data_IF_204212367069
#
_entry.id   IF_204212367069
#
_cell.length_a   1.000
_cell.length_b   1.000
_cell.length_c   1.000
_cell.angle_alpha   90.00
_cell.angle_beta   90.00
_cell.angle_gamma   90.00
#
_symmetry.space_group_name_H-M   'P 1'
#
loop_
_entity.id
_entity.type
_entity.pdbx_description
1 polymer ?
#
# COMPACT_ATOMS: atom_id res chain seq x y z
N UNK A 1 5.29 8.65 -12.04
CA UNK A 1 6.51 8.29 -11.19
C UNK A 1 7.72 9.18 -10.87
N UNK A 2 7.96 10.16 -11.85
CA UNK A 2 8.63 11.49 -11.51
C UNK A 2 8.20 12.49 -10.55
N UNK A 3 7.11 12.75 -10.50
CA UNK A 3 6.10 13.31 -9.49
C UNK A 3 7.05 12.59 -8.00
N UNK A 4 6.46 11.32 -7.85
CA UNK A 4 6.69 10.74 -6.56
C UNK A 4 8.06 10.91 -6.02
N UNK A 5 9.22 10.60 -6.99
CA UNK A 5 10.83 10.51 -7.03
C UNK A 5 10.61 12.09 -5.96
N UNK A 6 10.51 13.14 -6.84
CA UNK A 6 10.82 14.39 -7.06
C UNK A 6 10.65 14.80 -5.23
N UNK A 7 8.84 14.47 -4.97
CA UNK A 7 8.53 14.89 -3.48
C UNK A 7 9.57 14.32 -2.63
N UNK A 8 9.54 12.64 -3.24
CA UNK A 8 10.95 11.98 -1.66
C UNK A 8 11.98 12.71 -1.93
N UNK A 9 12.68 13.28 -2.97
CA UNK A 9 13.77 13.87 -2.89
C UNK A 9 13.73 15.66 -2.21
N UNK A 10 12.76 15.80 -2.39
CA UNK A 10 12.65 17.27 -1.81
C UNK A 10 12.35 16.80 -0.09
N UNK A 11 11.38 15.64 0.16
CA UNK A 11 11.77 15.11 1.60
C UNK A 11 13.00 15.12 2.30
N UNK A 12 14.15 14.35 1.88
CA UNK A 12 14.88 13.82 1.91
C UNK A 12 16.09 15.19 2.05
N UNK A 13 15.83 16.36 1.28
CA UNK A 13 16.52 17.49 1.48
C UNK A 13 15.86 18.77 2.43
N UNK A 14 14.94 17.93 3.62
CA UNK A 14 14.55 19.08 4.01
C UNK A 14 13.23 19.31 4.22
N UNK A 15 12.11 19.11 3.24
CA UNK A 15 11.10 19.67 3.30
C UNK A 15 10.14 18.51 4.21
N UNK A 16 9.34 19.02 5.22
CA UNK A 16 8.36 18.08 5.37
C UNK A 16 6.95 17.60 4.56
N UNK A 17 7.36 17.32 3.42
CA UNK A 17 6.26 16.88 2.04
C UNK A 17 6.37 15.64 2.51
N UNK A 18 4.87 14.73 2.69
CA UNK A 18 4.60 13.46 2.64
C UNK A 18 3.67 13.00 1.44
N UNK A 19 3.09 11.92 1.33
CA UNK A 19 2.27 11.35 0.20
C UNK A 19 1.09 10.46 0.96
N UNK A 20 0.23 10.30 1.09
CA UNK A 20 -0.52 9.28 1.27
C UNK A 20 -0.59 8.17 0.35
N UNK A 21 -0.71 7.14 0.54
CA UNK A 21 -1.08 6.03 -0.68
C UNK A 21 -1.91 5.37 -0.49
N UNK A 22 -3.29 5.60 -1.09
CA UNK A 22 -5.08 5.15 -0.83
C UNK A 22 -5.30 3.91 -1.89
N UNK A 23 -4.95 2.99 -0.83
CA UNK A 23 -5.47 1.62 -1.16
C UNK A 23 -6.98 1.31 -1.34
N UNK A 24 -7.67 1.57 -2.24
CA UNK A 24 -9.36 1.17 -2.61
C UNK A 24 -9.66 0.92 -3.60
N UNK A 25 -10.45 0.05 -4.57
CA UNK A 25 -10.89 -0.30 -5.62
C UNK A 25 -12.60 0.68 -5.18
N UNK A 26 -12.96 1.38 -4.27
CA UNK A 26 -14.18 2.01 -4.27
C UNK A 26 -14.35 3.01 -4.81
N UNK A 27 -15.15 3.49 -5.85
CA UNK A 27 -15.33 4.34 -6.72
C UNK A 27 -15.76 5.83 -6.10
N UNK A 28 -16.55 5.65 -4.84
CA UNK A 28 -16.66 7.21 -4.54
C UNK A 28 -15.37 7.58 -3.79
N UNK A 29 -14.44 6.44 -2.74
CA UNK A 29 -13.65 7.05 -2.00
C UNK A 29 -12.34 7.52 -2.95
N UNK A 30 -12.30 6.61 -4.52
CA UNK A 30 -11.32 7.05 -5.47
C UNK A 30 -11.68 8.29 -5.86
N UNK A 31 -12.42 8.51 -6.02
CA UNK A 31 -13.37 9.84 -6.68
C UNK A 31 -13.00 11.25 -5.59
N UNK A 32 -13.49 10.93 -4.63
CA UNK A 32 -12.86 12.16 -3.13
C UNK A 32 -11.97 12.38 -3.02
N UNK A 33 -10.49 11.45 -3.39
CA UNK A 33 -9.57 11.23 -3.25
C UNK A 33 -8.72 12.39 -5.04
N UNK A 34 -9.20 11.66 -6.01
CA UNK A 34 -8.99 12.57 -6.55
C UNK A 34 -9.24 14.16 -7.10
N UNK A 35 -10.37 14.52 -6.50
CA UNK A 35 -11.13 15.82 -6.47
C UNK A 35 -10.44 16.88 -4.98
N UNK A 36 -10.03 15.91 -4.01
CA UNK A 36 -9.00 16.51 -2.84
C UNK A 36 -7.45 17.04 -3.99
N UNK A 37 -7.12 16.13 -4.40
CA UNK A 37 -6.01 16.48 -5.39
C UNK A 37 -6.06 17.73 -6.08
N UNK A 38 -7.22 17.61 -6.86
CA UNK A 38 -7.13 18.33 -7.88
C UNK A 38 -6.97 20.06 -7.54
N UNK A 39 -8.16 20.09 -6.41
CA UNK A 39 -8.51 21.19 -5.28
C UNK A 39 -7.09 22.16 -4.69
N UNK A 40 -6.30 20.99 -4.62
CA UNK A 40 -4.51 21.60 -4.37
C UNK A 40 -3.68 21.51 -4.88
N UNK A 41 -4.02 21.43 -6.47
CA UNK A 41 -3.00 21.30 -7.65
C UNK A 41 -1.71 20.48 -7.15
N UNK A 42 -2.17 18.99 -6.38
CA UNK A 42 -0.73 17.64 -6.32
C UNK A 42 -1.14 16.42 -6.67
N UNK A 43 -0.18 16.23 -6.48
CA UNK A 43 -0.04 14.40 -7.29
C UNK A 43 -0.91 13.59 -6.42
N UNK A 44 -1.65 12.65 -6.93
CA UNK A 44 -1.82 11.87 -5.94
C UNK A 44 -1.36 10.11 -6.23
N UNK A 45 -1.22 9.59 -5.17
CA UNK A 45 -1.08 8.05 -4.98
C UNK A 45 -1.90 6.84 -4.75
N UNK A 46 -2.93 6.07 -5.87
CA UNK A 46 -3.65 5.17 -5.84
C UNK A 46 -2.69 3.99 -6.19
N UNK A 47 -2.85 3.48 -4.74
CA UNK A 47 -2.33 1.77 -4.70
C UNK A 47 -3.51 0.55 -5.28
N UNK A 48 -3.63 -0.59 -5.28
CA UNK A 48 -4.29 -1.72 -5.19
C UNK A 48 -3.27 -3.11 -4.56
N UNK A 49 -3.83 -3.76 -4.00
CA UNK A 49 -3.65 -4.66 -3.15
C UNK A 49 -3.84 -6.15 -4.25
N UNK A 50 -3.05 -7.12 -4.08
CA UNK A 50 -3.18 -8.16 -4.48
C UNK A 50 -4.21 -8.59 -4.52
N UNK A 51 -5.05 -8.68 -3.39
CA UNK A 51 -6.59 -9.14 -3.16
C UNK A 51 -7.39 -8.61 -3.36
N UNK A 52 -7.26 -6.73 -3.89
CA UNK A 52 -8.05 -5.67 -4.70
C UNK A 52 -8.22 -6.97 -6.11
N UNK A 53 -6.75 -6.44 -6.89
CA UNK A 53 -6.36 -6.38 -8.22
C UNK A 53 -5.85 -7.54 -8.61
N UNK A 54 -6.14 -8.49 -9.46
CA UNK A 54 -4.93 -9.30 -9.90
C UNK A 54 -5.35 -10.06 -11.18
N UNK A 55 -4.80 -10.85 -11.52
CA UNK A 55 -4.33 -11.54 -13.28
C UNK A 55 -5.84 -12.60 -13.04
N UNK A 56 -6.94 -12.90 -12.14
CA UNK A 56 -8.13 -13.20 -12.05
C UNK A 56 -8.92 -12.49 -11.27
N UNK A 57 -9.46 -11.44 -11.13
CA UNK A 57 -9.59 -9.85 -11.44
C UNK A 57 -9.69 -9.38 -9.54
N UNK A 58 -8.91 -10.51 -8.13
CA UNK A 58 -9.17 -10.11 -7.25
C UNK A 58 -10.87 -10.14 -6.78
N UNK A 59 -11.03 -9.19 -5.32
CA UNK A 59 -12.60 -8.95 -4.71
C UNK A 59 -12.95 -7.99 -5.67
N UNK A 60 -12.50 -7.20 -6.34
CA UNK A 60 -13.02 -6.05 -6.95
C UNK A 60 -13.48 -6.60 -8.45
N UNK A 61 -12.74 -7.84 -8.89
CA UNK A 61 -13.58 -8.00 -10.05
C UNK A 61 -12.57 -7.55 -11.53
N UNK A 62 -10.90 -6.53 -11.30
CA UNK A 62 -10.74 -5.77 -11.91
C UNK A 62 -8.92 -6.15 -12.01
N UNK A 63 -8.42 -6.55 -13.17
CA UNK A 63 -7.28 -7.26 -13.56
C UNK A 63 -6.23 -5.81 -13.64
N UNK A 64 -5.04 -5.87 -13.51
CA UNK A 64 -4.50 -4.45 -13.28
C UNK A 64 -5.10 -3.34 -14.67
N UNK A 65 -5.18 -3.80 -15.73
CA UNK A 65 -5.22 -3.18 -16.74
C UNK A 65 -6.32 -2.15 -16.41
N UNK A 66 -7.60 -3.35 -16.15
CA UNK A 66 -9.17 -2.64 -16.00
C UNK A 66 -8.74 -1.88 -14.88
N UNK A 67 -8.17 -1.90 -13.75
CA UNK A 67 -8.16 -0.64 -12.88
C UNK A 67 -7.47 0.36 -12.77
N UNK A 68 -6.58 -0.09 -14.18
CA UNK A 68 -5.69 1.49 -14.42
C UNK A 68 -6.60 2.52 -15.27
N UNK A 69 -7.67 1.60 -16.01
CA UNK A 69 -8.75 2.11 -17.15
C UNK A 69 -9.89 2.94 -16.08
N UNK A 70 -10.17 2.25 -15.20
CA UNK A 70 -11.40 2.51 -14.18
C UNK A 70 -10.86 3.76 -13.31
N UNK A 71 -9.73 3.49 -12.82
CA UNK A 71 -9.03 5.13 -12.30
C UNK A 71 -8.87 6.36 -13.15
N UNK A 72 -8.45 5.70 -14.05
CA UNK A 72 -8.16 6.90 -15.56
C UNK A 72 -9.74 7.88 -15.91
N UNK A 73 -10.89 7.26 -15.80
CA UNK A 73 -12.27 7.48 -15.77
C UNK A 73 -12.81 8.06 -14.62
N UNK A 74 -12.26 7.65 -14.01
CA UNK A 74 -12.88 8.22 -12.76
C UNK A 74 -11.98 9.62 -12.46
N UNK A 75 -10.80 9.70 -12.54
CA UNK A 75 -9.85 11.13 -12.65
C UNK A 75 -10.48 12.11 -14.04
N UNK A 76 -10.87 11.76 -14.88
CA UNK A 76 -11.31 12.67 -16.06
C UNK A 76 -12.76 13.15 -15.43
N UNK A 77 -13.66 12.42 -14.33
CA UNK A 77 -14.83 12.98 -14.12
C UNK A 77 -15.01 13.70 -13.02
N UNK A 78 -13.80 13.76 -12.18
CA UNK A 78 -12.86 14.25 -10.77
C UNK A 78 -12.05 16.10 -11.98
N UNK A 79 -12.07 16.29 -13.27
CA UNK A 79 -11.08 16.70 -13.68
C UNK A 79 -10.02 17.17 -13.46
N UNK A 80 -9.34 15.84 -13.09
CA UNK A 80 -7.87 15.97 -12.54
C UNK A 80 -7.13 15.05 -13.68
N UNK A 81 -5.94 15.89 -13.98
CA UNK A 81 -4.64 15.31 -15.45
C UNK A 81 -4.07 13.96 -14.74
N UNK A 82 -4.28 13.33 -15.96
CA UNK A 82 -3.64 12.03 -15.85
C UNK A 82 -2.75 12.31 -15.49
N UNK A 83 -1.74 12.79 -15.66
CA UNK A 83 -0.19 13.21 -15.11
C UNK A 83 -0.09 13.82 -13.22
N UNK A 84 -1.15 14.00 -12.77
CA UNK A 84 -0.80 14.02 -11.63
C UNK A 84 -1.68 12.30 -10.91
N UNK A 85 -2.32 11.42 -11.69
CA UNK A 85 -2.28 10.32 -10.90
C UNK A 85 -1.20 9.08 -11.48
N UNK A 86 -1.05 8.75 -9.94
CA UNK A 86 0.23 8.01 -9.81
C UNK A 86 -0.58 6.44 -9.59
N UNK A 87 -0.21 5.91 -9.82
CA UNK A 87 -0.36 4.48 -10.23
C UNK A 87 0.38 3.66 -8.94
N UNK A 88 -0.22 2.65 -8.12
CA UNK A 88 1.24 2.30 -7.27
C UNK A 88 0.66 0.48 -7.59
N UNK A 89 0.87 -0.31 -6.57
CA UNK A 89 0.85 -2.08 -5.93
C UNK A 89 1.62 -1.81 -5.02
N UNK A 90 0.32 -2.57 -3.78
CA UNK A 90 0.58 -2.61 -2.61
C UNK A 90 0.47 -4.48 -2.27
N UNK A 91 1.47 -4.79 -1.23
CA UNK A 91 1.49 -6.26 -0.96
C UNK A 91 1.35 -7.17 -1.83
N UNK A 92 2.12 -6.42 -2.92
CA UNK A 92 2.50 -7.48 -4.27
C UNK A 92 3.29 -8.21 -3.95
N UNK A 93 3.05 -9.39 -3.99
CA UNK A 93 3.55 -10.69 -3.97
C UNK A 93 2.47 -12.31 -3.66
N UNK A 94 3.20 -13.47 -3.22
CA UNK A 94 2.58 -14.37 -2.78
C UNK A 94 1.15 -14.44 -2.05
N UNK A 95 0.73 -13.25 -0.89
CA UNK A 95 -0.40 -13.44 -0.34
C UNK A 95 -1.53 -13.64 -0.73
N UNK A 96 -2.08 -13.24 -1.84
CA UNK A 96 -3.45 -13.31 -2.17
C UNK A 96 -3.70 -15.27 -2.21
N UNK A 97 -2.28 -15.79 -2.61
CA UNK A 97 -2.49 -17.18 -2.50
C UNK A 97 -1.47 -18.12 -1.64
N UNK A 98 -1.51 -17.47 -0.53
CA UNK A 98 -0.20 -18.14 0.21
C UNK A 98 -0.84 -19.26 1.35
N UNK A 99 -2.07 -19.38 1.08
CA UNK A 99 -2.81 -20.89 1.24
C UNK A 99 -2.39 -21.82 -0.02
N UNK A 100 -1.60 -21.41 -0.82
CA UNK A 100 -1.19 -22.73 -2.12
C UNK A 100 0.68 -22.78 -1.90
N UNK A 101 1.10 -24.05 -1.58
CA UNK A 101 2.97 -24.30 -1.62
C UNK A 101 3.62 -22.89 -2.35
N UNK A 102 4.39 -22.56 -1.59
CA UNK A 102 5.40 -21.51 -1.98
C UNK A 102 5.86 -21.21 -3.44
N UNK A 103 5.72 -22.52 -4.20
CA UNK A 103 6.62 -22.54 -5.55
C UNK A 103 5.04 -22.20 -6.73
N UNK A 104 4.00 -22.33 -5.94
CA UNK A 104 2.72 -22.41 -6.86
C UNK A 104 2.72 -20.52 -6.75
N UNK A 105 2.49 -20.00 -5.42
CA UNK A 105 1.98 -19.16 -4.86
C UNK A 105 3.04 -17.83 -5.31
N UNK A 106 4.11 -18.60 -5.45
CA UNK A 106 5.09 -17.17 -6.46
C UNK A 106 5.35 -17.27 -8.01
N UNK A 107 4.90 -18.37 -8.46
CA UNK A 107 4.75 -18.53 -9.78
C UNK A 107 3.21 -17.58 -10.35
N UNK A 108 2.24 -17.07 -9.46
CA UNK A 108 1.55 -16.46 -9.60
C UNK A 108 1.77 -14.70 -9.42
N UNK A 109 2.58 -15.02 -8.46
CA UNK A 109 3.07 -13.65 -8.17
C UNK A 109 3.59 -13.13 -9.09
N UNK A 110 4.72 -13.68 -9.93
CA UNK A 110 5.29 -13.54 -10.94
C UNK A 110 4.77 -12.42 -11.57
N UNK A 111 3.26 -13.81 -12.20
CA UNK A 111 2.24 -13.36 -13.27
C UNK A 111 1.95 -11.80 -12.82
N UNK A 112 1.69 -11.73 -11.87
CA UNK A 112 0.92 -10.52 -11.38
C UNK A 112 1.82 -9.29 -11.30
N UNK A 113 3.02 -9.39 -10.87
CA UNK A 113 4.01 -8.27 -11.06
C UNK A 113 4.23 -7.93 -12.16
N UNK A 114 4.39 -9.01 -13.77
CA UNK A 114 4.37 -8.47 -14.97
C UNK A 114 2.87 -7.56 -15.01
N UNK A 115 1.56 -8.09 -14.90
CA UNK A 115 0.29 -7.78 -15.34
C UNK A 115 0.46 -6.11 -14.86
N UNK A 116 0.92 -5.58 -13.53
CA UNK A 116 0.87 -4.66 -12.89
C UNK A 116 1.92 -3.65 -13.15
N UNK A 117 2.91 -4.14 -13.82
CA UNK A 117 4.18 -3.33 -15.07
C UNK A 117 3.38 -3.11 -15.90
N UNK A 118 3.29 -4.00 -16.59
CA UNK A 118 2.87 -3.73 -18.05
C UNK A 118 1.38 -3.26 -18.24
N UNK A 119 0.41 -2.62 -17.09
CA UNK A 119 -0.78 -1.96 -16.78
C UNK A 119 -0.23 -0.65 -16.67
N UNK A 120 1.17 -0.43 -16.28
CA UNK A 120 1.80 1.13 -16.32
C UNK A 120 1.54 1.34 -14.32
N UNK A 121 1.61 0.66 -13.64
CA UNK A 121 2.06 0.82 -12.50
C UNK A 121 3.38 0.55 -12.02
N UNK A 122 3.95 2.30 -11.02
CA UNK A 122 4.74 2.21 -11.38
C UNK A 122 5.43 2.58 -10.10
N UNK A 123 5.01 2.74 -8.69
CA UNK A 123 5.49 1.88 -7.82
C UNK A 123 4.98 0.46 -7.19
N UNK A 124 6.15 0.23 -7.23
CA UNK A 124 5.94 -1.48 -6.67
C UNK A 124 6.51 -1.86 -5.50
N UNK A 125 5.82 -2.29 -4.55
CA UNK A 125 5.54 -2.96 -3.19
C UNK A 125 5.94 -4.24 -3.36
N UNK A 126 7.12 -4.86 -3.40
CA UNK A 126 7.54 -6.27 -3.07
C UNK A 126 7.53 -6.85 -1.47
N UNK A 127 6.28 -7.22 -1.47
CA UNK A 127 5.98 -8.22 0.04
C UNK A 127 5.92 -9.48 -0.35
N UNK A 128 7.12 -9.92 0.13
CA UNK A 128 7.26 -11.48 0.35
C UNK A 128 7.28 -11.97 1.98
N UNK A 129 7.06 -11.08 3.13
CA UNK A 129 6.98 -11.27 3.72
C UNK A 129 6.05 -12.39 4.23
N UNK A 130 5.33 -12.84 3.99
CA UNK A 130 4.48 -13.62 4.72
C UNK A 130 4.56 -15.07 4.33
N UNK A 131 4.52 -15.98 4.95
CA UNK A 131 4.09 -17.53 4.69
C UNK A 131 3.42 -18.01 3.94
N UNK A 132 4.07 -18.89 2.89
CA UNK A 132 3.10 -19.82 1.86
C UNK A 132 2.98 -21.16 2.44
N UNK A 133 2.11 -21.73 1.91
CA UNK A 133 1.63 -23.30 2.07
C UNK A 133 2.64 -24.19 2.08
N UNK A 134 3.52 -24.90 3.11
CA UNK A 134 4.98 -25.67 3.30
C UNK A 134 6.22 -24.57 3.83
N UNK A 135 5.63 -23.33 4.13
CA UNK A 135 6.70 -22.55 4.56
C UNK A 135 6.85 -22.72 6.15
N UNK A 136 7.83 -22.14 7.14
CA UNK A 136 7.71 -22.04 8.13
C UNK A 136 7.06 -20.73 8.78
N UNK A 137 6.47 -20.81 9.77
CA UNK A 137 5.62 -19.81 10.56
C UNK A 137 5.86 -18.54 9.99
N UNK A 138 7.72 -18.03 10.56
CA UNK A 138 8.36 -17.14 10.13
C UNK A 138 9.59 -17.36 9.23
N UNK A 139 9.03 -16.34 8.27
CA UNK A 139 10.69 -16.56 6.85
C UNK A 139 11.46 -15.91 7.68
N UNK A 140 12.65 -16.72 7.21
CA UNK A 140 14.01 -15.73 6.95
C UNK A 140 14.15 -14.78 6.13
N UNK A 141 14.93 -13.53 6.88
CA UNK A 141 14.89 -11.98 6.08
C UNK A 141 15.77 -12.77 4.57
N UNK A 142 16.17 -13.66 4.61
CA UNK A 142 16.99 -14.24 3.24
C UNK A 142 15.67 -14.52 2.32
N UNK A 143 15.07 -15.87 3.01
CA UNK A 143 14.18 -16.03 1.89
C UNK A 143 13.30 -15.16 1.26
N UNK A 144 12.76 -13.83 2.32
CA UNK A 144 12.13 -12.68 1.65
C UNK A 144 12.56 -11.65 0.73
N UNK A 145 14.05 -11.70 1.10
CA UNK A 145 14.56 -10.93 0.39
C UNK A 145 14.98 -11.57 -1.14
N UNK A 146 15.08 -12.86 -1.35
CA UNK A 146 15.48 -14.12 -2.47
C UNK A 146 14.21 -13.94 -3.58
N UNK A 147 13.09 -14.06 -2.73
CA UNK A 147 11.34 -13.67 -3.47
C UNK A 147 11.07 -12.16 -3.74
N UNK A 148 11.80 -11.15 -3.09
CA UNK A 148 11.61 -10.03 -3.36
C UNK A 148 12.43 -9.42 -5.02
N UNK A 149 13.49 -10.38 -5.11
CA UNK A 149 14.38 -9.93 -5.97
C UNK A 149 14.24 -10.88 -7.17
N UNK A 150 13.73 -12.10 -7.08
CA UNK A 150 12.59 -12.84 -8.36
C UNK A 150 11.78 -11.98 -8.46
N UNK A 151 10.87 -11.22 -7.74
CA UNK A 151 9.70 -10.37 -8.32
C UNK A 151 10.33 -9.17 -8.89
N UNK A 152 11.24 -8.69 -8.51
CA UNK A 152 11.92 -7.18 -9.02
C UNK A 152 12.77 -7.66 -10.74
N UNK A 153 13.25 -8.63 -10.50
CA UNK A 153 13.32 -9.43 -11.81
C UNK A 153 12.76 -9.19 -12.97
N UNK A 154 11.37 -9.82 -12.42
CA UNK A 154 10.33 -9.99 -13.04
C UNK A 154 9.55 -8.46 -13.18
N UNK A 155 9.92 -7.67 -12.93
CA UNK A 155 9.43 -6.62 -13.17
C UNK A 155 10.27 -5.74 -13.84
N UNK A 156 11.35 -5.71 -13.67
CA UNK A 156 12.56 -4.81 -14.96
C UNK A 156 12.24 -5.65 -16.19
N UNK A 157 11.66 -6.95 -16.30
CA UNK A 157 11.54 -7.43 -17.38
C UNK A 157 10.49 -6.90 -18.04
N UNK A 158 8.91 -6.64 -17.62
CA UNK A 158 8.33 -6.43 -18.31
C UNK A 158 8.25 -4.96 -18.25
N UNK A 159 8.55 -4.57 -17.31
CA UNK A 159 9.09 -2.93 -17.80
C UNK A 159 9.87 -2.49 -18.83
N UNK A 160 10.98 -3.29 -19.30
CA UNK A 160 11.40 -3.81 -20.71
C UNK A 160 10.54 -4.02 -21.78
N UNK A 161 9.54 -4.47 -21.52
CA UNK A 161 8.73 -5.34 -22.76
C UNK A 161 7.82 -3.93 -23.25
N UNK A 162 7.29 -3.75 -21.77
CA UNK A 162 6.16 -2.67 -22.15
C UNK A 162 6.59 -1.10 -22.21
N UNK A 163 7.39 -0.12 -21.60
CA UNK A 163 8.30 0.72 -21.86
C UNK A 163 7.66 1.76 -21.23
N UNK A 164 8.00 2.71 -21.11
CA UNK A 164 7.47 3.92 -20.39
C UNK A 164 8.43 4.08 -19.24
N UNK A 165 8.16 5.26 -18.44
CA UNK A 165 9.02 5.33 -17.34
C UNK A 165 9.28 3.77 -16.11
N UNK A 166 10.58 3.84 -15.45
CA UNK A 166 11.16 2.83 -14.76
C UNK A 166 10.22 2.55 -13.57
N UNK A 167 9.77 1.72 -12.97
CA UNK A 167 9.21 1.64 -11.86
C UNK A 167 10.20 1.82 -10.67
N UNK A 168 9.61 2.23 -9.45
CA UNK A 168 10.19 2.70 -7.91
C UNK A 168 9.91 1.33 -7.36
N UNK A 169 10.80 0.94 -6.34
CA UNK A 169 10.46 -0.59 -5.51
C UNK A 169 10.49 0.14 -4.15
N UNK A 170 9.37 -0.52 -3.26
CA UNK A 170 9.69 -0.94 -2.21
C UNK A 170 9.35 -1.75 -1.65
N UNK A 171 10.64 -2.26 -0.32
CA UNK A 171 10.79 -3.29 0.07
C UNK A 171 10.40 -3.13 1.35
N UNK A 172 10.50 -4.60 2.42
CA UNK A 172 10.51 -4.35 4.05
C UNK A 172 10.63 -6.64 4.10
N UNK A 173 10.76 -5.99 5.21
CA UNK A 173 10.04 -8.06 5.93
C UNK A 173 9.36 -7.87 7.12
N UNK A 174 9.42 -6.42 7.96
CA UNK A 174 8.24 -6.15 9.33
C UNK A 174 7.21 -5.52 8.21
N UNK A 175 6.71 -6.11 7.55
CA UNK A 175 5.09 -5.83 6.66
C UNK A 175 4.20 -6.34 7.46
N UNK A 176 3.29 -5.33 7.69
CA UNK A 176 1.81 -5.46 8.71
C UNK A 176 1.24 -6.47 7.96
N UNK A 177 -0.06 -6.88 8.44
CA UNK A 177 -1.16 -7.52 7.50
C UNK A 177 -2.06 -6.20 7.14
N UNK A 178 -2.29 -6.39 5.83
CA UNK A 178 -3.52 -5.81 4.91
C UNK A 178 -4.85 -5.47 5.75
N UNK A 179 -5.27 -4.22 6.04
CA UNK A 179 -6.48 -3.82 6.20
C UNK A 179 -6.46 -3.82 7.85
N UNK A 180 -5.16 -3.95 8.18
CA UNK A 180 -5.03 -3.87 9.98
C UNK A 180 -4.90 -5.47 10.62
N UNK A 181 -4.91 -5.09 12.22
CA UNK A 181 -4.76 -6.31 12.78
C UNK A 181 -6.21 -7.43 13.36
N UNK A 182 -5.73 -8.07 12.32
CA UNK A 182 -7.47 -9.17 12.36
C UNK A 182 -7.26 -9.93 14.13
N UNK A 183 -6.30 -9.56 15.32
CA UNK A 183 -6.26 -10.01 16.76
C UNK A 183 -6.51 -8.79 17.17
N UNK A 184 -6.58 -8.95 18.47
CA UNK A 184 -6.49 -7.92 19.93
C UNK A 184 -5.15 -7.45 19.72
N UNK A 185 -5.28 -6.34 19.54
CA UNK A 185 -4.00 -5.72 19.57
C UNK A 185 -2.76 -5.43 21.20
N UNK A 186 -2.05 -6.04 21.38
CA UNK A 186 -1.10 -6.51 21.96
C UNK A 186 -0.10 -5.02 22.19
N UNK A 187 1.37 -5.13 22.85
CA UNK A 187 2.35 -4.49 23.13
C UNK A 187 3.27 -4.13 21.77
N UNK A 188 2.73 -3.53 20.83
CA UNK A 188 3.55 -2.88 19.19
C UNK A 188 4.72 -2.90 19.53
N UNK A 189 6.04 -3.12 18.91
CA UNK A 189 7.03 -2.98 18.91
C UNK A 189 7.31 -2.22 17.96
N UNK A 190 8.11 -0.94 17.94
CA UNK A 190 8.51 -0.04 16.97
C UNK A 190 9.91 -0.73 16.08
N UNK A 191 9.96 -0.90 15.05
CA UNK A 191 11.23 -1.60 14.38
C UNK A 191 12.48 -0.62 14.59
N UNK A 192 13.30 -1.77 15.08
CA UNK A 192 14.62 -0.84 15.54
C UNK A 192 15.92 -1.04 14.28
N UNK A 193 16.44 0.17 14.72
CA UNK A 193 17.56 0.21 13.79
C UNK A 193 18.15 -0.78 13.40
N UNK A 194 18.36 -1.63 14.04
CA UNK A 194 19.46 -2.84 13.93
C UNK A 194 18.21 -4.07 12.35
N UNK A 195 16.99 -3.93 12.65
CA UNK A 195 16.29 -4.66 11.56
C UNK A 195 16.27 -3.76 10.42
N UNK A 196 16.34 -2.44 10.84
CA UNK A 196 16.27 -1.76 9.53
C UNK A 196 17.46 -2.20 8.31
N UNK A 197 18.91 -2.19 9.21
CA UNK A 197 20.10 -2.26 8.61
C UNK A 197 20.01 -3.84 7.82
N UNK A 198 20.04 -4.50 8.85
CA UNK A 198 19.71 -6.38 8.55
C UNK A 198 18.41 -6.43 6.77
N UNK A 199 17.58 -5.99 7.23
CA UNK A 199 16.89 -6.14 6.24
C UNK A 199 17.37 -5.07 4.65
N UNK A 200 18.38 -3.98 4.44
CA UNK A 200 18.71 -3.53 4.07
C UNK A 200 19.76 -4.33 3.16
N UNK A 201 20.34 -4.80 4.05
CA UNK A 201 21.49 -5.42 3.79
C UNK A 201 21.54 -6.94 2.69
N UNK A 202 20.20 -7.58 3.11
CA UNK A 202 19.78 -9.00 3.48
C UNK A 202 19.52 -8.65 1.25
N UNK A 203 18.69 -7.99 1.59
CA UNK A 203 17.66 -7.40 0.35
C UNK A 203 19.50 -6.69 -0.97
N UNK A 204 20.01 -5.88 -0.52
CA UNK A 204 20.68 -5.47 -1.58
C UNK A 204 21.59 -6.41 -1.88
N UNK A 205 21.95 -7.50 -0.81
CA UNK A 205 22.84 -8.81 -1.56
C UNK A 205 22.05 -9.72 -2.32
N UNK A 206 20.44 -9.99 -1.96
CA UNK A 206 19.57 -10.49 -3.09
C UNK A 206 19.66 -10.01 -4.39
N UNK A 207 19.69 -8.78 -4.55
CA UNK A 207 19.45 -8.10 -5.70
C UNK A 207 20.59 -7.89 -6.26
N UNK A 208 21.59 -7.69 -5.72
CA UNK A 208 23.06 -8.07 -6.52
C UNK A 208 22.95 -9.25 -7.12
N UNK A 209 22.76 -10.92 -6.48
CA UNK A 209 22.72 -11.95 -6.63
C UNK A 209 21.99 -11.82 -8.11
N UNK A 210 21.34 -11.46 -8.34
CA UNK A 210 19.99 -11.56 -9.64
C UNK A 210 20.23 -10.43 -10.73
N UNK A 211 21.64 -9.28 -10.37
CA UNK A 211 21.96 -8.42 -11.37
C UNK A 211 20.85 -7.54 -11.91
N UNK A 212 20.54 -6.91 -10.30
CA UNK A 212 19.49 -5.77 -10.69
C UNK A 212 20.21 -4.68 -10.02
N UNK A 213 21.55 -4.35 -10.08
CA UNK A 213 22.09 -2.88 -9.29
C UNK A 213 21.48 -2.19 -10.05
N UNK A 214 20.62 -1.58 -10.90
CA UNK A 214 20.36 -0.55 -11.78
C UNK A 214 18.63 -0.51 -10.92
N UNK A 215 18.14 -1.72 -10.95
CA UNK A 215 16.66 -1.91 -9.64
C UNK A 215 16.83 -1.24 -8.32
N UNK A 216 18.07 -1.63 -8.00
CA UNK A 216 18.27 -1.47 -6.44
C UNK A 216 18.79 0.21 -6.19
N UNK A 217 19.09 0.95 -6.92
CA UNK A 217 19.21 2.21 -7.20
C UNK A 217 18.17 2.61 -7.12
N UNK A 218 16.81 2.06 -7.61
CA UNK A 218 15.26 2.71 -7.46
C UNK A 218 14.18 2.29 -6.38
N UNK A 219 15.04 1.22 -5.48
CA UNK A 219 14.30 1.09 -4.36
C UNK A 219 14.37 2.80 -3.32
N UNK A 220 12.69 3.22 -2.81
CA UNK A 220 12.94 4.52 -2.64
C UNK A 220 12.28 4.71 -1.31
N UNK A 221 11.74 2.80 -0.93
CA UNK A 221 11.33 3.14 0.38
C UNK A 221 11.27 1.96 1.11
N UNK A 222 11.66 2.04 2.45
CA UNK A 222 11.52 0.66 3.45
C UNK A 222 10.14 0.80 4.22
N UNK A 223 9.43 -0.29 4.10
CA UNK A 223 8.32 -0.33 5.17
C UNK A 223 9.28 -0.67 6.37
N UNK A 224 8.49 -0.05 7.57
CA UNK A 224 8.83 -0.21 8.91
C UNK A 224 7.41 -0.33 9.45
N UNK A 225 7.42 -0.51 10.91
CA UNK A 225 6.67 -0.11 12.00
C UNK A 225 6.71 0.53 12.91
N UNK A 226 6.42 1.92 12.67
CA UNK A 226 6.45 3.04 13.57
C UNK A 226 5.88 3.54 14.79
N UNK A 227 4.98 2.21 15.01
CA UNK A 227 4.23 2.01 16.38
C UNK A 227 2.98 2.75 16.43
N UNK A 228 2.61 1.97 15.17
CA UNK A 228 1.28 2.86 14.86
C UNK A 228 0.67 1.37 14.26
N UNK A 229 -0.54 1.22 14.65
CA UNK A 229 -2.21 -0.27 14.48
C UNK A 229 -3.98 0.25 14.61
N UNK A 230 -4.39 -0.40 14.11
CA UNK A 230 -5.27 -0.38 14.42
C UNK A 230 -6.39 -1.82 14.49
N UNK A 231 -7.32 -2.20 14.95
CA UNK A 231 -7.79 -2.93 15.07
C UNK A 231 -9.46 -3.09 15.07
N UNK A 232 -10.93 -3.82 15.13
CA UNK A 232 -12.07 -3.50 14.84
C UNK A 232 -12.29 -2.23 16.34
N UNK A 233 -11.52 -2.15 17.08
CA UNK A 233 -11.75 -1.43 18.81
C UNK A 233 -11.19 -0.59 19.07
N UNK A 234 -9.51 -0.16 18.49
CA UNK A 234 -8.51 -0.01 19.03
C UNK A 234 -7.75 0.94 18.26
N UNK A 235 -7.46 2.03 18.07
CA UNK A 235 -6.54 2.65 18.04
C UNK A 235 -5.09 2.76 18.44
N UNK A 236 -3.70 2.34 17.58
CA UNK A 236 -2.82 2.98 18.60
C UNK A 236 -1.81 4.06 17.88
N UNK A 237 -2.06 5.38 18.71
CA UNK A 237 -1.64 6.24 18.01
C UNK A 237 -0.27 6.41 18.12
N UNK A 238 0.36 7.46 16.74
CA UNK A 238 2.07 7.37 16.89
C UNK A 238 2.70 8.39 18.06
N UNK A 239 3.38 7.53 18.66
CA UNK A 239 4.35 8.38 19.67
C UNK A 239 5.87 8.55 18.99
N UNK A 240 5.64 10.14 18.94
CA UNK A 240 7.38 10.48 17.80
C UNK A 240 8.86 10.10 18.70
N UNK A 241 8.81 9.93 20.14
CA UNK A 241 9.59 9.90 21.64
C UNK A 241 9.58 7.97 21.65
N UNK A 242 8.85 7.45 20.69
CA UNK A 242 9.05 5.86 20.33
C UNK A 242 9.75 5.79 19.28
N UNK A 243 9.54 6.09 17.85
CA UNK A 243 10.31 6.01 17.13
C UNK A 243 11.67 6.77 16.36
N UNK A 244 11.99 7.61 17.49
CA UNK A 244 12.84 8.75 17.49
C UNK A 244 14.60 7.92 17.33
N UNK A 245 15.17 7.00 17.19
CA UNK A 245 15.84 5.75 16.53
C UNK A 245 15.91 5.49 15.66
N UNK A 246 14.47 5.21 15.33
CA UNK A 246 14.02 4.73 14.10
C UNK A 246 14.26 5.79 12.61
N UNK A 247 13.37 6.75 13.27
CA UNK A 247 13.67 8.16 12.48
C UNK A 247 15.00 9.00 12.21
N UNK A 248 15.81 8.70 13.32
CA UNK A 248 17.40 9.24 13.31
C UNK A 248 18.07 8.63 12.37
N UNK A 249 17.56 6.69 12.19
CA UNK A 249 18.25 6.24 11.26
C UNK A 249 18.62 6.33 9.91
N UNK A 250 17.44 7.23 9.05
CA UNK A 250 17.23 7.35 8.06
C UNK A 250 18.12 8.33 7.24
N UNK A 251 18.89 9.59 8.54
CA UNK A 251 19.51 10.43 7.77
C UNK A 251 20.79 9.82 7.69
N UNK A 252 21.43 8.44 7.62
CA UNK A 252 21.88 7.49 7.50
C UNK A 252 22.21 6.79 5.96
N UNK A 253 20.57 6.59 4.75
CA UNK A 253 20.30 6.22 4.29
C UNK A 253 19.81 7.19 3.48
N UNK A 254 20.34 8.09 2.70
CA UNK A 254 20.40 9.10 1.79
C UNK A 254 19.32 9.28 0.67
N UNK A 255 19.14 7.78 0.01
CA UNK A 255 18.11 7.80 -0.79
C UNK A 255 17.09 6.96 -1.18
N UNK A 256 16.59 6.69 0.79
CA UNK A 256 15.44 5.98 1.24
C UNK A 256 14.25 7.12 2.10
N UNK A 257 13.26 6.80 1.81
CA UNK A 257 12.69 6.70 3.22
C UNK A 257 11.73 6.34 3.39
N UNK A 258 10.91 6.09 4.57
CA UNK A 258 9.97 5.20 5.58
C UNK A 258 8.94 5.00 4.72
N UNK A 259 8.07 3.83 4.31
CA UNK A 259 6.71 3.99 4.38
C UNK A 259 6.02 2.92 5.55
N UNK A 260 5.30 4.32 6.35
CA UNK A 260 4.18 3.20 7.03
C UNK A 260 3.17 2.54 6.73
N UNK A 261 2.56 1.71 7.01
CA UNK A 261 1.19 0.82 7.13
C UNK A 261 0.00 1.17 8.12
N UNK A 262 -0.80 1.14 7.69
CA UNK A 262 -1.96 1.33 8.64
C UNK A 262 -1.86 2.54 9.99
N UNK A 263 -1.75 3.35 9.05
CA UNK A 263 -1.53 5.24 9.22
C UNK A 263 -3.44 5.68 9.27
N UNK A 264 -4.17 4.79 8.97
CA UNK A 264 -5.55 4.99 9.09
C UNK A 264 -6.36 5.15 10.42
N UNK A 265 -7.07 6.56 10.78
CA UNK A 265 -7.51 6.82 11.80
C UNK A 265 -6.62 7.85 12.64
N UNK A 266 -5.37 8.05 12.16
CA UNK A 266 -4.44 8.96 13.32
C UNK A 266 -4.83 10.10 12.90
N UNK A 267 -4.60 11.29 14.19
CA UNK A 267 -4.91 12.34 14.17
C UNK A 267 -4.10 13.32 13.11
N UNK A 268 -4.92 14.68 12.60
CA UNK A 268 -3.89 15.03 11.73
C UNK A 268 -2.41 15.75 12.28
N UNK A 269 -2.26 15.70 13.20
CA UNK A 269 -1.05 16.49 14.17
C UNK A 269 0.03 14.85 13.99
N UNK A 270 -0.64 13.57 14.63
CA UNK A 270 0.22 12.54 14.12
C UNK A 270 0.64 12.27 12.77
N UNK A 271 -0.22 12.43 11.92
CA UNK A 271 0.19 12.27 10.02
C UNK A 271 1.37 13.36 10.02
N UNK A 272 1.22 14.24 10.58
CA UNK A 272 2.20 15.30 10.33
C UNK A 272 3.54 15.54 10.75
N UNK A 273 3.19 14.71 12.21
CA UNK A 273 4.23 14.28 12.94
C UNK A 273 5.22 12.69 11.98
N UNK A 274 4.23 11.82 11.76
CA UNK A 274 5.10 10.54 11.25
C UNK A 274 5.91 11.37 9.82
N UNK A 275 5.26 12.44 8.56
CA UNK A 275 6.11 12.71 7.72
C UNK A 275 7.28 13.54 8.29
N UNK A 276 7.26 14.10 9.06
CA UNK A 276 7.88 15.15 10.10
C UNK A 276 9.60 13.88 10.30
N UNK A 277 9.03 12.81 10.30
CA UNK A 277 10.03 12.07 10.92
C UNK A 277 10.06 10.77 10.06
N UNK A 278 9.88 11.42 9.06
CA UNK A 278 10.46 10.66 7.58
C UNK A 278 9.94 9.37 7.02
N UNK A 279 9.05 9.05 7.47
CA UNK A 279 7.31 8.35 7.24
C UNK A 279 6.53 9.01 6.09
N UNK A 280 7.37 9.31 4.47
CA UNK A 280 7.03 10.43 4.00
C UNK A 280 6.06 9.63 2.89
N UNK A 281 5.72 7.85 3.19
CA UNK A 281 4.76 7.74 2.23
C UNK A 281 3.56 6.96 3.58
N UNK A 282 2.25 6.99 3.34
CA UNK A 282 1.38 6.73 4.93
C UNK A 282 0.28 6.19 3.86
N UNK A 283 0.49 4.76 4.04
CA UNK A 283 -0.46 3.51 4.03
C UNK A 283 -2.08 3.90 4.61
N UNK A 284 -3.20 4.61 3.82
CA UNK A 284 -4.50 4.26 4.36
C UNK A 284 -5.62 3.98 3.13
N UNK A 285 -6.36 3.19 3.46
CA UNK A 285 -7.21 2.23 2.93
C UNK A 285 -8.84 1.86 3.67
N UNK A 286 -8.99 1.15 4.70
CA UNK A 286 -9.33 1.21 5.64
C UNK A 286 -10.18 2.35 6.15
N UNK A 287 -9.45 3.31 6.46
CA UNK A 287 -10.16 4.25 7.01
C UNK A 287 -10.81 5.26 6.74
N UNK A 288 -10.56 5.24 4.99
CA UNK A 288 -11.64 6.21 4.07
C UNK A 288 -12.49 6.02 3.88
N UNK A 289 -12.71 4.12 3.70
CA UNK A 289 -13.66 3.50 2.99
C UNK A 289 -14.89 3.58 4.91
N UNK A 290 -14.61 3.69 5.76
CA UNK A 290 -15.16 3.51 7.12
C UNK A 290 -15.94 5.19 7.31
N UNK A 291 -15.25 5.94 6.67
CA UNK A 291 -15.54 7.50 6.69
C UNK A 291 -16.61 7.25 5.52
N UNK A 292 -16.37 6.86 4.09
CA UNK A 292 -17.70 6.63 3.89
C UNK A 292 -18.63 6.05 3.75
N UNK A 293 -18.69 4.43 4.84
CA UNK A 293 -19.84 3.75 5.38
C UNK A 293 -20.56 4.48 6.80
N UNK A 294 -19.76 5.80 7.32
CA UNK A 294 -20.22 6.46 8.32
C UNK A 294 -21.39 7.27 7.28
N UNK A 295 -20.79 7.91 6.57
CA UNK A 295 -21.67 8.72 5.83
C UNK A 295 -22.76 8.33 5.14
N UNK A 296 -22.63 7.30 4.27
CA UNK A 296 -23.95 6.44 3.99
C UNK A 296 -25.19 5.60 5.20
N UNK A 297 -24.47 5.61 6.39
CA UNK A 297 -25.17 5.15 7.49
C UNK A 297 -26.59 6.45 7.93
N UNK A 298 -25.30 7.59 8.03
CA UNK A 298 -26.15 9.27 7.96
C UNK A 298 -27.46 9.08 6.98
N UNK A 299 -27.05 9.27 5.90
CA UNK A 299 -28.38 9.33 4.92
C UNK A 299 -29.16 8.69 4.88
N UNK A 300 -29.06 7.19 5.03
CA UNK A 300 -30.01 6.44 5.54
C UNK A 300 -30.82 6.72 6.82
N UNK A 301 -30.30 7.10 7.77
CA UNK A 301 -31.20 7.74 9.13
C UNK A 301 -31.86 9.06 8.88
N UNK A 302 -31.18 10.10 7.88
CA UNK A 302 -32.28 11.27 7.11
C UNK A 302 -33.37 10.60 6.53
N UNK A 303 -32.66 9.89 5.30
CA UNK A 303 -33.92 9.23 4.76
C UNK A 303 -35.48 8.53 5.42
N UNK A 304 -34.43 7.69 6.22
CA UNK A 304 -36.15 7.02 7.25
C UNK A 304 -36.51 8.54 8.01
N UNK A 305 -36.39 9.49 8.63
CA UNK A 305 -36.54 10.76 9.31
C UNK A 305 -37.79 11.18 8.27
N UNK A 306 -36.96 11.63 7.23
CA UNK A 306 -37.94 12.05 5.88
C UNK A 306 -39.04 11.21 5.50
N UNK A 307 -39.09 10.06 5.96
CA UNK A 307 -40.67 9.18 5.53
C UNK A 307 -40.28 8.57 4.02
N UNK A 308 -38.97 9.05 3.84
CA UNK A 308 -38.29 8.09 2.59
C UNK A 308 -38.12 7.09 2.17
N UNK A 309 -37.93 5.69 3.58
CA UNK A 309 -38.03 4.66 3.32
C UNK A 309 -38.32 4.17 2.80
N UNK A 310 -37.74 3.13 2.10
CA UNK A 310 -37.51 1.87 1.23
C UNK A 310 -38.36 0.75 1.84
N UNK A 311 -39.05 -0.20 0.98
CA UNK A 311 -38.78 -1.98 1.98
C UNK A 311 -37.79 -1.99 2.71
N UNK A 312 -36.56 -1.84 2.11
CA UNK A 312 -35.31 -2.23 3.13
C UNK A 312 -34.20 -1.14 2.78
N UNK A 313 -33.78 -1.13 4.02
CA UNK A 313 -32.67 -0.12 3.94
C UNK A 313 -31.20 -0.70 3.33
N UNK A 314 -30.23 0.40 2.77
CA UNK A 314 -28.84 0.35 2.60
C UNK A 314 -28.57 -0.73 3.39
N UNK A 315 -28.41 -0.26 4.53
CA UNK A 315 -27.46 -0.69 6.04
C UNK A 315 -27.84 -2.41 5.80
N UNK A 316 -29.22 -3.07 5.60
CA UNK A 316 -29.49 -4.55 5.47
C UNK A 316 -29.04 -5.49 4.35
N UNK A 317 -29.29 -4.20 3.14
CA UNK A 317 -28.31 -4.75 2.15
C UNK A 317 -27.07 -4.65 2.30
N UNK A 318 -26.47 -4.10 2.71
CA UNK A 318 -24.73 -4.26 2.68
C UNK A 318 -24.58 -5.16 3.39
N UNK A 319 -25.00 -4.92 4.95
CA UNK A 319 -24.98 -6.18 5.94
C UNK A 319 -25.28 -8.11 5.18
N UNK A 320 -26.38 -8.39 4.96
CA UNK A 320 -26.55 -9.61 4.20
C UNK A 320 -25.88 -9.76 3.06
N UNK A 321 -25.23 -8.82 2.06
CA UNK A 321 -24.55 -8.93 1.14
C UNK A 321 -22.76 -9.37 1.89
N UNK A 322 -22.15 -9.01 3.17
CA UNK A 322 -21.11 -8.95 4.09
C UNK A 322 -21.78 -11.04 4.26
N UNK A 323 -22.15 -10.92 5.08
CA UNK A 323 -22.94 -12.28 5.44
C UNK A 323 -23.02 -13.14 4.62
N UNK A 324 -23.32 -13.15 3.58
CA UNK A 324 -23.41 -14.08 2.63
C UNK A 324 -22.20 -14.19 1.88
N UNK A 325 -20.77 -13.59 1.65
CA UNK A 325 -19.72 -13.57 1.63
C UNK A 325 -18.75 -12.93 2.63
N UNK A 326 -18.31 -13.86 3.54
CA UNK A 326 -17.78 -12.78 4.67
C UNK A 326 -16.17 -12.98 4.93
N UNK A 327 -15.47 -13.48 2.83
CA UNK A 327 -14.25 -13.75 2.77
C UNK A 327 -13.32 -12.81 3.12
N UNK A 328 -13.72 -11.21 2.91
CA UNK A 328 -12.78 -10.34 2.72
C UNK A 328 -13.51 -8.93 3.87
#
# INVERSE_FOLDING_TARGET
MKALLQLLQRHRSGSAEGIYSVCSAHPLVIEATLREAHEHARPVLIEATSNQVNQFGGYSGMTPLQFRAYVADIATRASLSQEHVLLGGDHLGPNAWRADPAVLAMDRADRLIADYVAAGFRKIHLDCSMACGGDPAVLDDAVVAERAARLCRVAEQAWRDSGGEPPAYVIGTEVPVPGGAAEELGTLAVTTTASVRATLETHHRAFLGHGLEAAWQRVAALVVQPGVEFDNHKVIDYQPAAARELSACIDTLPRLVYEAHSTDYQTPAALAALVRDHFAILKVGPGVTFALREMLWALVEIQSELGAAGRESLKEIVLAAMRRDPRY
#
